data_IF_058060098296
#
_entry.id   IF_058060098296
#
_cell.length_a   1.000
_cell.length_b   1.000
_cell.length_c   1.000
_cell.angle_alpha   90.00
_cell.angle_beta   90.00
_cell.angle_gamma   90.00
#
_symmetry.space_group_name_H-M   'P 1'
#
loop_
_entity.id
_entity.type
_entity.pdbx_description
1 polymer ?
#
# COMPACT_ATOMS: atom_id res chain seq x y z
N UNK A 1 31.81 48.13 -12.79
CA UNK A 1 31.27 46.55 -12.99
C UNK A 1 30.63 46.25 -12.04
N UNK A 2 29.16 46.55 -12.77
CA UNK A 2 27.77 45.70 -11.51
C UNK A 2 26.90 44.44 -11.85
N UNK A 3 27.68 43.52 -10.99
CA UNK A 3 27.72 41.97 -10.72
C UNK A 3 26.21 41.61 -10.83
N UNK A 4 25.27 41.73 -11.65
CA UNK A 4 24.08 41.09 -11.92
C UNK A 4 24.00 40.06 -10.41
N UNK A 5 23.38 40.43 -9.58
CA UNK A 5 22.14 39.37 -8.68
C UNK A 5 20.79 39.35 -9.60
N UNK A 6 20.38 38.55 -10.57
CA UNK A 6 19.59 37.91 -10.83
C UNK A 6 18.31 37.57 -9.99
N UNK A 7 17.49 38.31 -9.11
CA UNK A 7 16.36 38.00 -8.80
C UNK A 7 15.32 36.86 -9.60
N UNK A 8 15.87 35.13 -8.98
CA UNK A 8 15.15 34.14 -9.47
C UNK A 8 13.58 33.90 -8.40
N UNK A 9 12.92 35.09 -9.27
CA UNK A 9 11.55 34.66 -8.82
C UNK A 9 10.90 32.91 -9.11
N UNK A 10 11.16 32.24 -8.26
CA UNK A 10 10.59 31.27 -8.22
C UNK A 10 8.85 31.43 -8.28
N UNK A 11 8.26 31.01 -9.73
CA UNK A 11 6.44 31.07 -9.92
C UNK A 11 6.48 29.85 -8.68
N UNK A 12 6.01 30.13 -7.48
CA UNK A 12 5.24 29.28 -6.96
C UNK A 12 4.04 28.11 -7.98
N UNK A 13 4.26 27.14 -7.90
CA UNK A 13 3.25 26.96 -8.22
C UNK A 13 2.15 26.70 -7.48
N UNK A 14 0.95 26.65 -7.92
CA UNK A 14 -0.47 26.93 -6.97
C UNK A 14 -1.44 25.84 -7.33
N UNK A 15 -1.84 25.37 -6.73
CA UNK A 15 -2.87 24.27 -7.05
C UNK A 15 -4.44 24.84 -6.55
N UNK A 16 -4.94 24.83 -7.59
CA UNK A 16 -6.72 24.90 -7.39
C UNK A 16 -7.59 23.65 -6.61
N UNK A 17 -8.23 24.20 -5.32
CA UNK A 17 -8.33 23.23 -4.61
C UNK A 17 -9.94 23.37 -4.40
N UNK A 18 -10.93 22.63 -5.18
CA UNK A 18 -12.47 22.92 -4.41
C UNK A 18 -12.72 22.01 -3.27
N UNK A 19 -13.09 22.93 -2.14
CA UNK A 19 -13.75 21.91 -1.16
C UNK A 19 -15.68 21.87 -1.58
N UNK A 20 -16.33 20.62 -1.15
CA UNK A 20 -17.11 20.40 -1.35
C UNK A 20 -18.02 20.37 0.08
N UNK A 21 -19.27 20.62 0.51
CA UNK A 21 -19.92 20.63 1.44
C UNK A 21 -21.42 19.94 2.00
N UNK A 22 -21.20 19.40 2.30
CA UNK A 22 -23.19 18.44 2.49
C UNK A 22 -23.51 18.69 3.63
N UNK A 23 -24.69 19.47 4.11
CA UNK A 23 -25.88 19.16 4.96
C UNK A 23 -26.96 19.62 4.77
N UNK A 24 -27.81 18.35 5.34
CA UNK A 24 -29.38 18.95 5.37
C UNK A 24 -29.28 18.47 4.09
N UNK A 25 -28.98 18.00 2.91
CA UNK A 25 -29.45 17.55 1.43
C UNK A 25 -29.21 18.62 0.84
N UNK A 26 -28.71 19.64 1.03
CA UNK A 26 -28.22 20.67 0.46
C UNK A 26 -26.24 20.57 -0.09
N UNK A 27 -26.23 21.03 -1.16
CA UNK A 27 -24.59 20.56 -1.55
C UNK A 27 -24.15 21.98 -1.81
N UNK A 28 -22.46 23.07 -1.29
CA UNK A 28 -22.18 23.82 -1.65
C UNK A 28 -20.93 23.70 -2.21
N UNK A 29 -19.84 24.22 -2.72
CA UNK A 29 -18.53 24.39 -2.74
C UNK A 29 -17.80 25.71 -2.61
N UNK A 30 -16.42 25.85 -2.42
CA UNK A 30 -15.62 26.79 -2.42
C UNK A 30 -14.49 26.34 -2.42
N UNK A 31 -14.00 27.27 -3.51
CA UNK A 31 -12.37 27.26 -4.46
C UNK A 31 -11.45 27.84 -3.52
N UNK A 32 -10.32 27.44 -3.22
CA UNK A 32 -9.15 27.97 -2.76
C UNK A 32 -8.07 27.71 -3.80
N UNK A 33 -7.12 28.54 -3.63
CA UNK A 33 -5.70 28.59 -4.32
C UNK A 33 -4.55 28.13 -3.17
N UNK A 34 -3.76 27.15 -3.65
CA UNK A 34 -2.65 26.70 -2.63
C UNK A 34 -1.39 26.80 -2.94
N UNK A 35 -0.22 27.00 -2.59
CA UNK A 35 1.15 26.65 -3.23
C UNK A 35 0.88 25.06 -2.98
N UNK A 36 1.88 24.47 -3.93
CA UNK A 36 2.10 23.08 -4.31
C UNK A 36 2.87 22.13 -3.23
N UNK A 37 2.92 23.10 -1.96
CA UNK A 37 3.57 22.55 -1.27
C UNK A 37 2.78 22.24 0.60
N UNK A 38 1.81 23.05 0.36
CA UNK A 38 0.63 23.20 0.90
C UNK A 38 -0.08 21.89 1.58
N UNK A 39 -0.09 21.86 3.04
CA UNK A 39 -0.46 20.72 3.87
C UNK A 39 -2.36 20.54 3.53
N UNK A 40 -2.74 19.72 3.56
CA UNK A 40 -4.08 19.85 4.23
C UNK A 40 -4.24 20.57 5.67
N UNK A 41 -3.85 20.61 6.11
CA UNK A 41 -3.52 21.46 7.84
C UNK A 41 -3.51 22.78 6.98
N UNK A 42 -2.38 23.12 6.39
CA UNK A 42 -2.47 24.53 6.01
C UNK A 42 -3.49 25.17 5.34
N UNK A 43 -4.21 24.22 4.37
CA UNK A 43 -5.35 24.28 3.51
C UNK A 43 -6.85 24.61 4.72
N UNK A 44 -6.57 24.05 5.62
CA UNK A 44 -7.53 24.00 6.93
C UNK A 44 -7.84 25.10 7.58
N UNK A 45 -6.79 25.76 7.82
CA UNK A 45 -6.37 26.91 9.00
C UNK A 45 -6.68 28.00 7.47
N UNK A 46 -6.50 28.02 6.44
CA UNK A 46 -7.35 29.12 5.22
C UNK A 46 -8.22 29.04 5.03
N UNK A 47 -9.34 27.97 5.42
CA UNK A 47 -10.87 28.03 5.37
C UNK A 47 -11.34 28.54 6.23
N UNK A 48 -10.65 28.85 7.76
CA UNK A 48 -11.63 29.42 8.96
C UNK A 48 -10.47 30.64 9.53
N UNK A 49 -9.79 31.40 8.23
CA UNK A 49 -9.07 32.19 8.95
C UNK A 49 -10.37 33.44 8.35
N UNK A 50 -10.18 34.44 9.04
CA UNK A 50 -9.61 34.79 10.29
C UNK A 50 -9.95 34.52 11.94
N UNK A 51 -11.24 33.52 11.85
CA UNK A 51 -12.02 33.26 12.80
C UNK A 51 -11.90 31.87 14.00
N UNK A 52 -11.20 30.84 12.98
CA UNK A 52 -10.90 29.57 13.75
C UNK A 52 -9.69 29.25 14.41
N UNK A 53 -10.11 28.87 15.79
CA UNK A 53 -8.87 28.08 16.69
C UNK A 53 -8.55 27.00 16.22
N UNK A 54 -7.44 26.59 16.85
CA UNK A 54 -6.63 25.26 16.58
C UNK A 54 -7.95 24.09 16.55
N UNK A 55 -8.77 24.17 17.52
CA UNK A 55 -10.16 23.34 18.00
C UNK A 55 -10.70 23.06 16.93
N UNK A 56 -11.22 24.26 16.41
CA UNK A 56 -12.10 24.29 15.18
C UNK A 56 -11.63 23.73 13.50
N UNK A 57 -9.99 23.63 13.77
CA UNK A 57 -9.24 23.08 12.64
C UNK A 57 -9.64 21.86 12.41
N UNK A 58 -8.91 21.42 14.14
CA UNK A 58 -9.47 19.61 14.60
C UNK A 58 -10.73 18.71 14.20
N UNK A 59 -11.96 20.06 14.43
CA UNK A 59 -13.14 19.77 14.49
C UNK A 59 -13.46 18.96 13.01
N UNK A 60 -13.06 18.52 11.98
CA UNK A 60 -13.46 18.54 10.81
C UNK A 60 -12.24 17.76 9.93
N UNK A 61 -12.38 17.32 9.22
CA UNK A 61 -11.65 16.23 8.18
C UNK A 61 -12.11 16.49 6.92
N UNK A 62 -10.71 16.39 5.60
CA UNK A 62 -11.36 16.57 4.36
C UNK A 62 -10.92 14.97 3.73
N UNK A 63 -12.41 14.87 2.91
CA UNK A 63 -12.51 13.35 2.07
C UNK A 63 -11.47 13.41 0.65
N UNK A 64 -10.51 12.75 -0.23
CA UNK A 64 -10.27 12.98 -1.35
C UNK A 64 -11.18 11.12 -1.95
N UNK A 65 -12.32 11.47 -2.59
CA UNK A 65 -13.29 10.45 -3.22
C UNK A 65 -13.53 9.53 -1.87
N UNK A 66 -14.18 10.26 -0.45
CA UNK A 66 -14.68 9.38 0.42
C UNK A 66 -13.56 8.64 1.21
N UNK A 67 -12.26 8.98 1.12
CA UNK A 67 -11.38 8.76 2.06
C UNK A 67 -10.77 10.09 2.54
N UNK A 68 -10.45 9.68 4.03
CA UNK A 68 -10.25 10.44 4.86
C UNK A 68 -8.22 11.12 4.12
N UNK A 69 -8.18 12.55 3.97
CA UNK A 69 -6.40 12.63 3.69
C UNK A 69 -5.99 13.13 5.24
N UNK A 70 -5.12 12.75 5.79
CA UNK A 70 -4.60 13.05 6.99
C UNK A 70 -3.89 14.43 6.61
N UNK A 71 -4.07 15.33 8.25
CA UNK A 71 -3.52 16.74 8.39
C UNK A 71 -2.31 17.42 7.50
N UNK A 72 -1.31 16.20 7.55
CA UNK A 72 0.34 16.25 6.83
C UNK A 72 0.45 16.51 5.51
N UNK A 73 -0.80 15.52 4.78
CA UNK A 73 -0.56 15.60 3.41
C UNK A 73 -0.39 16.88 2.51
N UNK A 74 0.50 17.07 1.51
CA UNK A 74 0.91 17.65 0.39
C UNK A 74 0.04 17.62 -0.43
N UNK A 75 -0.49 18.63 -0.87
CA UNK A 75 -1.45 18.86 -2.05
C UNK A 75 -0.48 19.77 -3.30
N UNK A 76 -0.64 18.33 -4.21
CA UNK A 76 0.46 18.40 -5.60
C UNK A 76 0.10 18.69 -6.69
N UNK A 77 -1.29 18.29 -6.57
CA UNK A 77 -2.03 18.52 -7.81
C UNK A 77 -3.86 19.30 -7.65
N UNK A 78 -4.23 19.59 -8.44
CA UNK A 78 -6.13 20.20 -8.30
C UNK A 78 -6.73 18.98 -8.14
N UNK A 79 -7.47 19.21 -7.16
CA UNK A 79 -8.16 18.24 -6.23
C UNK A 79 -9.48 18.90 -6.02
N UNK A 80 -10.70 17.84 -5.88
CA UNK A 80 -11.52 18.11 -5.27
C UNK A 80 -11.81 16.78 -3.43
N UNK A 81 -11.83 17.96 -2.82
CA UNK A 81 -12.35 17.25 -1.34
C UNK A 81 -13.82 17.49 -0.67
N UNK A 82 -14.36 16.14 -0.04
CA UNK A 82 -15.59 16.46 0.60
C UNK A 82 -15.08 16.98 2.02
N UNK A 83 -15.78 17.76 2.02
CA UNK A 83 -15.95 18.02 3.95
C UNK A 83 -16.60 17.25 4.74
N UNK A 84 -15.88 16.91 5.53
CA UNK A 84 -16.65 16.18 6.79
C UNK A 84 -16.40 16.59 8.42
N UNK A 85 -17.80 17.00 9.26
CA UNK A 85 -17.55 17.49 10.51
C UNK A 85 -17.52 16.68 11.73
N UNK A 86 -16.49 16.35 12.28
CA UNK A 86 -16.10 15.29 13.22
C UNK A 86 -16.46 15.69 14.42
N UNK A 87 -16.80 16.98 14.75
CA UNK A 87 -16.90 17.48 16.77
C UNK A 87 -15.18 17.57 17.11
N UNK A 88 -15.30 18.43 17.94
CA UNK A 88 -13.65 18.59 18.51
C UNK A 88 -13.32 17.65 19.19
N UNK A 89 -13.92 16.37 19.88
CA UNK A 89 -13.12 15.59 20.64
C UNK A 89 -12.61 14.54 19.52
N UNK A 90 -13.47 14.25 18.34
CA UNK A 90 -12.59 13.49 17.56
C UNK A 90 -11.81 13.65 16.75
N UNK A 91 -12.13 14.96 16.29
CA UNK A 91 -11.55 15.58 15.56
C UNK A 91 -9.65 15.84 16.18
N UNK A 92 -9.65 16.47 17.25
CA UNK A 92 -9.05 16.48 18.51
C UNK A 92 -8.12 15.19 18.50
N UNK A 93 -8.56 13.82 18.86
CA UNK A 93 -7.89 12.76 18.36
C UNK A 93 -7.39 12.42 17.38
N UNK A 94 -7.59 12.43 16.38
CA UNK A 94 -7.30 12.27 15.24
C UNK A 94 -6.24 13.49 14.50
N UNK A 95 -6.13 14.70 14.53
CA UNK A 95 -4.96 15.73 14.46
C UNK A 95 -3.86 15.22 15.48
N UNK A 96 -4.12 14.28 16.74
CA UNK A 96 -2.99 14.02 17.61
C UNK A 96 -2.16 12.49 17.01
N UNK A 97 -3.38 11.73 16.21
CA UNK A 97 -2.64 10.50 15.56
C UNK A 97 -2.06 11.41 14.13
N UNK A 98 -2.20 11.99 13.28
CA UNK A 98 -1.69 12.53 12.58
C UNK A 98 -0.22 13.20 12.62
N UNK A 99 -0.60 13.89 14.11
CA UNK A 99 1.28 14.51 14.29
C UNK A 99 2.09 13.40 14.50
N UNK A 100 1.47 12.06 15.05
CA UNK A 100 2.76 11.24 15.52
C UNK A 100 2.69 10.28 14.23
N UNK A 101 2.18 10.38 13.27
CA UNK A 101 2.15 9.62 11.65
C UNK A 101 3.22 10.44 10.57
N UNK A 102 3.06 12.25 10.63
CA UNK A 102 3.78 13.25 10.03
C UNK A 102 5.23 12.05 9.61
N UNK A 103 6.60 12.21 10.71
CA UNK A 103 7.69 12.09 10.80
C UNK A 103 7.94 10.05 10.11
N UNK A 104 7.07 9.66 10.09
CA UNK A 104 6.96 8.47 9.36
C UNK A 104 6.91 8.81 7.99
N UNK A 105 5.94 9.72 7.75
CA UNK A 105 4.96 10.07 6.33
C UNK A 105 6.35 11.05 5.48
N UNK A 106 7.09 11.71 6.18
CA UNK A 106 8.45 12.61 5.50
C UNK A 106 9.07 11.98 4.66
N UNK A 107 9.45 10.66 5.65
CA UNK A 107 10.11 9.73 5.44
C UNK A 107 10.64 8.75 4.47
N UNK A 108 9.01 8.91 3.64
CA UNK A 108 8.83 8.01 2.99
C UNK A 108 8.45 9.20 1.30
N UNK A 109 8.64 10.00 1.54
CA UNK A 109 8.87 10.98 0.16
C UNK A 109 10.00 11.37 -0.63
N UNK A 110 11.31 11.01 0.36
CA UNK A 110 12.34 11.45 0.09
C UNK A 110 12.38 10.98 -1.53
N UNK A 111 14.03 11.56 -2.22
CA UNK A 111 14.00 11.44 -3.53
C UNK A 111 14.92 10.34 -3.23
N UNK A 112 14.80 8.67 -4.40
CA UNK A 112 15.33 7.76 -4.33
C UNK A 112 16.79 8.04 -4.48
N UNK A 113 17.83 7.79 -4.01
CA UNK A 113 18.86 7.82 -4.93
C UNK A 113 19.16 6.07 -5.40
N UNK A 114 19.62 5.91 -7.07
CA UNK A 114 20.00 4.92 -7.32
C UNK A 114 20.47 3.94 -6.39
N UNK A 115 19.85 2.44 -7.04
CA UNK A 115 20.71 1.46 -6.09
C UNK A 115 22.36 1.07 -6.62
N UNK A 116 23.09 1.21 -5.66
CA UNK A 116 24.66 0.37 -5.92
C UNK A 116 24.60 -1.14 -6.72
N UNK A 117 25.20 -0.96 -7.65
CA UNK A 117 25.59 -2.45 -8.14
C UNK A 117 26.22 -3.47 -7.08
N UNK A 118 25.51 -4.36 -7.16
CA UNK A 118 25.92 -5.71 -6.73
C UNK A 118 27.23 -5.72 -6.88
N UNK A 119 27.98 -5.36 -5.26
CA UNK A 119 28.82 -6.04 -4.66
C UNK A 119 28.86 -7.50 -4.92
N UNK A 120 29.41 -8.22 -5.38
CA UNK A 120 30.24 -9.78 -5.61
C UNK A 120 30.44 -9.82 -4.09
N UNK A 121 30.39 -11.21 -3.24
CA UNK A 121 30.82 -11.26 -2.08
C UNK A 121 32.63 -11.45 -2.60
N UNK A 122 33.39 -10.89 -2.37
CA UNK A 122 34.80 -10.79 -2.51
C UNK A 122 35.52 -11.98 -1.34
N UNK A 123 35.80 -13.22 -1.52
CA UNK A 123 36.19 -14.27 -1.03
C UNK A 123 37.58 -13.69 0.25
N UNK A 124 36.89 -14.20 1.43
CA UNK A 124 37.92 -13.51 2.40
C UNK A 124 39.39 -14.64 2.55
N UNK A 125 40.14 -14.43 2.71
CA UNK A 125 41.61 -15.11 2.81
C UNK A 125 41.77 -15.49 4.25
N UNK A 126 42.22 -16.82 4.85
CA UNK A 126 42.12 -16.71 6.56
C UNK A 126 42.98 -17.10 6.78
N UNK A 127 43.40 -15.84 7.59
CA UNK A 127 44.42 -15.38 8.56
C UNK A 127 44.13 -15.63 9.67
N UNK A 128 45.35 -16.39 10.59
CA UNK A 128 45.37 -16.66 12.16
C UNK A 128 45.26 -15.97 12.96
N UNK A 129 44.80 -16.11 14.22
CA UNK A 129 44.94 -15.70 15.65
C UNK A 129 45.69 -14.57 16.03
N UNK A 130 45.67 -14.10 17.23
CA UNK A 130 46.59 -13.18 17.78
C UNK A 130 45.17 -12.56 18.84
N UNK A 131 45.35 -13.37 20.20
CA UNK A 131 44.55 -12.53 21.18
C UNK A 131 44.80 -11.42 21.69
N UNK A 132 43.58 -10.74 21.66
CA UNK A 132 43.59 -9.49 22.98
C UNK A 132 41.96 -8.96 23.19
N UNK A 133 41.41 -9.45 24.45
CA UNK A 133 40.57 -8.61 25.29
C UNK A 133 39.85 -8.14 24.49
N UNK A 134 38.11 -8.07 24.69
CA UNK A 134 37.05 -7.57 25.42
C UNK A 134 35.99 -8.63 25.10
N UNK A 135 35.99 -9.25 25.73
CA UNK A 135 34.49 -10.08 25.84
C UNK A 135 32.79 -9.41 26.22
N UNK A 136 32.79 -8.76 25.04
CA UNK A 136 31.20 -8.56 25.20
C UNK A 136 30.72 -9.75 24.54
N UNK A 137 29.89 -10.02 25.41
CA UNK A 137 28.58 -11.55 25.12
C UNK A 137 27.98 -10.70 24.54
N UNK A 138 27.92 -11.39 23.08
CA UNK A 138 27.08 -11.71 22.22
C UNK A 138 25.51 -12.16 22.90
N UNK A 139 24.38 -11.61 22.63
CA UNK A 139 23.34 -12.86 23.22
C UNK A 139 23.59 -13.59 22.42
N UNK A 140 22.75 -15.04 22.67
CA UNK A 140 22.79 -16.24 22.57
C UNK A 140 21.41 -16.10 21.78
N UNK A 141 21.35 -16.90 21.05
CA UNK A 141 20.16 -16.89 19.82
C UNK A 141 18.77 -17.03 20.92
N UNK A 142 18.82 -17.79 21.95
CA UNK A 142 17.58 -17.92 22.83
C UNK A 142 16.92 -16.60 23.42
N UNK A 143 17.79 -15.31 23.37
CA UNK A 143 17.08 -14.29 24.00
C UNK A 143 16.58 -13.38 22.92
N UNK A 144 16.43 -13.70 21.80
CA UNK A 144 15.59 -12.99 20.74
C UNK A 144 13.86 -13.66 20.81
N UNK A 145 12.96 -12.17 20.84
CA UNK A 145 11.98 -12.76 20.56
C UNK A 145 11.45 -13.29 19.82
N UNK A 146 10.45 -14.80 20.26
CA UNK A 146 10.25 -15.43 18.87
C UNK A 146 8.63 -15.08 18.54
N UNK A 147 8.25 -14.25 17.66
CA UNK A 147 6.97 -14.12 17.46
C UNK A 147 5.96 -15.29 17.22
N UNK A 148 4.74 -15.07 18.07
CA UNK A 148 3.69 -16.18 17.42
C UNK A 148 2.57 -15.58 16.59
N UNK A 149 2.02 -16.12 15.40
CA UNK A 149 1.27 -15.71 14.46
C UNK A 149 -0.32 -15.98 14.79
N UNK A 150 -1.68 -15.58 14.92
CA UNK A 150 -2.43 -15.76 15.53
C UNK A 150 -3.19 -16.85 14.60
N UNK A 151 -3.87 -17.90 15.53
CA UNK A 151 -4.61 -19.10 14.99
C UNK A 151 -5.67 -18.63 13.64
N UNK A 152 -5.43 -19.29 12.68
CA UNK A 152 -6.14 -19.19 11.25
C UNK A 152 -7.97 -19.15 11.84
N UNK A 153 -8.34 -18.65 10.95
CA UNK A 153 -10.20 -19.20 10.92
C UNK A 153 -10.39 -20.65 10.51
N UNK A 154 -11.48 -21.28 10.77
CA UNK A 154 -11.82 -22.21 10.57
C UNK A 154 -11.87 -22.41 8.84
N UNK A 155 -11.04 -23.20 8.73
CA UNK A 155 -11.18 -23.38 7.32
C UNK A 155 -10.26 -22.42 5.83
N UNK A 156 -9.34 -21.29 6.90
CA UNK A 156 -8.11 -20.95 5.81
C UNK A 156 -7.15 -21.78 5.91
N UNK A 157 -7.06 -22.12 4.91
CA UNK A 157 -5.41 -22.66 4.93
C UNK A 157 -4.21 -21.76 4.76
N UNK A 158 -3.10 -22.45 4.93
CA UNK A 158 -1.83 -21.52 4.36
C UNK A 158 -1.89 -21.37 2.79
N UNK A 159 -2.67 -20.81 1.75
CA UNK A 159 -2.11 -20.30 0.47
C UNK A 159 -1.21 -19.68 0.71
N UNK A 160 -0.11 -20.12 0.00
CA UNK A 160 0.97 -19.27 -0.85
C UNK A 160 0.65 -18.70 -1.73
N UNK A 161 1.31 -17.11 -1.80
CA UNK A 161 0.96 -16.42 -2.67
C UNK A 161 0.64 -16.86 -3.91
N UNK A 162 -0.39 -16.07 -4.98
CA UNK A 162 -1.29 -16.51 -5.75
C UNK A 162 -0.19 -15.90 -7.16
N UNK A 163 -0.03 -16.60 -7.90
CA UNK A 163 0.88 -15.84 -9.08
C UNK A 163 0.26 -14.80 -9.21
N UNK A 164 1.29 -13.79 -9.99
CA UNK A 164 0.57 -12.59 -10.44
C UNK A 164 -0.18 -12.67 -11.94
N UNK A 165 -1.07 -13.31 -11.87
CA UNK A 165 -2.18 -13.89 -12.86
C UNK A 165 -2.90 -12.72 -13.54
N UNK A 166 -2.92 -12.36 -14.95
CA UNK A 166 -3.40 -11.45 -15.60
C UNK A 166 -5.17 -11.66 -15.48
N UNK A 167 -5.53 -10.71 -14.92
CA UNK A 167 -7.12 -10.64 -14.49
C UNK A 167 -8.19 -10.01 -15.46
N UNK A 168 -9.44 -10.10 -15.97
CA UNK A 168 -10.04 -9.79 -17.17
C UNK A 168 -11.22 -9.72 -16.49
N UNK A 169 -12.01 -8.41 -17.13
CA UNK A 169 -13.32 -7.80 -16.53
C UNK A 169 -14.28 -8.36 -17.53
N UNK A 170 -15.27 -9.32 -17.21
CA UNK A 170 -16.32 -9.23 -18.40
C UNK A 170 -17.13 -7.90 -18.62
N UNK A 171 -17.28 -7.11 -19.78
CA UNK A 171 -17.85 -5.91 -19.60
C UNK A 171 -18.93 -5.90 -20.74
N UNK A 172 -18.98 -6.87 -21.42
CA UNK A 172 -20.39 -7.13 -23.01
C UNK A 172 -21.36 -8.20 -22.28
N UNK A 173 -22.12 -8.51 -23.77
CA UNK A 173 -23.22 -9.20 -23.16
C UNK A 173 -24.43 -9.06 -22.34
N UNK A 174 -23.98 -7.55 -21.68
CA UNK A 174 -25.06 -7.47 -20.50
C UNK A 174 -26.71 -7.68 -21.05
N UNK A 175 -26.72 -7.15 -22.38
CA UNK A 175 -27.88 -7.28 -23.34
C UNK A 175 -28.71 -8.95 -23.22
N UNK A 176 -27.68 -9.92 -22.96
CA UNK A 176 -28.00 -11.35 -23.14
C UNK A 176 -27.46 -12.06 -21.64
N UNK A 177 -28.06 -11.44 -20.46
CA UNK A 177 -27.46 -11.57 -19.44
C UNK A 177 -26.08 -11.99 -19.10
N UNK A 178 -24.75 -11.96 -20.09
CA UNK A 178 -23.38 -12.57 -20.35
C UNK A 178 -22.88 -13.30 -21.54
N UNK A 179 -21.56 -13.22 -21.76
CA UNK A 179 -20.94 -13.58 -22.89
C UNK A 179 -20.90 -15.61 -23.14
N UNK A 180 -20.67 -15.58 -24.22
CA UNK A 180 -21.06 -17.08 -24.44
C UNK A 180 -19.82 -17.30 -23.99
N UNK A 181 -19.78 -18.88 -23.42
CA UNK A 181 -18.41 -19.56 -23.21
C UNK A 181 -18.57 -20.65 -24.13
N UNK A 182 -17.08 -21.03 -24.62
CA UNK A 182 -17.09 -22.65 -25.23
C UNK A 182 -16.31 -23.36 -24.48
N UNK A 183 -16.26 -24.43 -24.99
CA UNK A 183 -15.87 -25.78 -23.85
C UNK A 183 -13.79 -25.59 -24.78
N UNK A 184 -13.71 -25.16 -26.18
CA UNK A 184 -12.60 -25.47 -26.70
C UNK A 184 -12.15 -23.94 -27.54
N UNK A 185 -11.01 -23.88 -27.40
CA UNK A 185 -10.59 -22.65 -28.15
C UNK A 185 -11.39 -22.36 -29.62
N UNK A 186 -11.64 -23.08 -30.31
CA UNK A 186 -12.09 -22.87 -31.68
C UNK A 186 -13.61 -21.92 -31.40
N UNK A 187 -14.31 -21.16 -32.44
CA UNK A 187 -15.37 -20.50 -32.22
C UNK A 187 -16.56 -21.34 -32.95
N UNK A 188 -16.31 -23.01 -33.11
CA UNK A 188 -17.30 -23.34 -33.75
C UNK A 188 -17.11 -24.62 -32.71
N UNK A 189 -16.64 -24.78 -31.40
CA UNK A 189 -16.54 -26.15 -30.70
C UNK A 189 -17.86 -25.73 -29.81
N UNK A 190 -18.02 -26.71 -28.99
CA UNK A 190 -19.56 -26.92 -27.97
C UNK A 190 -19.66 -25.72 -27.51
N UNK A 191 -21.00 -24.93 -27.18
CA UNK A 191 -21.13 -23.71 -26.46
C UNK A 191 -21.48 -24.72 -24.99
N UNK A 192 -21.02 -24.48 -23.97
CA UNK A 192 -21.47 -24.31 -22.70
C UNK A 192 -23.22 -23.82 -22.90
N UNK A 193 -23.77 -24.45 -21.56
CA UNK A 193 -24.84 -24.27 -21.41
C UNK A 193 -25.36 -22.58 -20.52
N UNK A 194 -24.62 -22.61 -19.86
CA UNK A 194 -24.71 -20.87 -18.70
C UNK A 194 -23.62 -19.86 -19.90
N UNK A 195 -24.02 -18.92 -19.51
CA UNK A 195 -23.05 -17.39 -20.01
C UNK A 195 -22.08 -16.88 -18.69
N UNK A 196 -21.02 -16.65 -19.03
CA UNK A 196 -20.55 -15.64 -18.35
C UNK A 196 -21.44 -14.44 -18.11
N UNK A 197 -21.24 -14.45 -16.59
CA UNK A 197 -22.06 -12.72 -16.59
C UNK A 197 -21.26 -11.05 -16.74
N UNK A 198 -21.69 -10.50 -17.58
CA UNK A 198 -21.37 -9.15 -17.19
C UNK A 198 -20.92 -8.79 -15.93
N UNK A 199 -19.66 -8.47 -15.82
CA UNK A 199 -19.30 -7.60 -14.68
C UNK A 199 -18.11 -8.87 -13.63
N UNK A 200 -18.28 -9.96 -14.34
CA UNK A 200 -17.78 -11.15 -13.94
C UNK A 200 -16.23 -11.32 -14.05
N UNK A 201 -15.18 -11.32 -12.56
CA UNK A 201 -14.45 -11.26 -12.85
C UNK A 201 -13.78 -12.54 -13.05
N UNK A 202 -12.35 -12.74 -14.26
CA UNK A 202 -11.67 -13.85 -14.22
C UNK A 202 -10.91 -13.90 -14.30
N UNK A 203 -9.93 -14.99 -14.17
CA UNK A 203 -8.17 -15.16 -14.05
C UNK A 203 -7.67 -15.76 -16.02
N UNK A 204 -6.75 -15.38 -16.21
CA UNK A 204 -6.39 -15.88 -17.64
C UNK A 204 -5.48 -17.08 -17.37
N UNK A 205 -6.06 -18.29 -17.97
CA UNK A 205 -5.17 -19.35 -18.24
C UNK A 205 -4.31 -19.62 -19.52
N UNK A 206 -5.03 -19.02 -20.30
CA UNK A 206 -3.83 -18.99 -22.03
C UNK A 206 -4.89 -18.16 -22.67
N UNK A 207 -3.92 -17.13 -23.17
CA UNK A 207 -4.50 -16.68 -24.82
C UNK A 207 -4.09 -16.37 -25.91
N UNK A 208 -4.66 -16.67 -26.66
CA UNK A 208 -4.89 -17.16 -28.01
C UNK A 208 -5.58 -16.70 -29.35
N UNK A 209 -4.06 -15.76 -29.71
CA UNK A 209 -5.11 -14.14 -30.58
C UNK A 209 -5.94 -13.61 -29.53
N UNK A 210 -7.38 -14.10 -30.48
CA UNK A 210 -8.48 -13.31 -30.06
C UNK A 210 -9.28 -14.32 -28.83
N UNK A 211 -8.86 -15.26 -28.13
CA UNK A 211 -9.29 -16.44 -27.78
C UNK A 211 -8.88 -16.24 -25.89
N UNK A 212 -9.38 -16.26 -24.94
CA UNK A 212 -9.07 -16.08 -23.86
C UNK A 212 -9.89 -17.66 -22.95
N UNK A 213 -8.89 -18.32 -22.63
CA UNK A 213 -9.08 -19.21 -21.98
C UNK A 213 -8.62 -19.23 -20.44
N UNK A 214 -9.94 -18.95 -19.11
CA UNK A 214 -10.15 -18.39 -18.49
C UNK A 214 -10.55 -19.63 -17.23
N UNK A 215 -10.33 -19.29 -15.94
CA UNK A 215 -11.11 -19.67 -14.45
C UNK A 215 -11.57 -18.43 -14.09
N UNK A 216 -12.74 -18.88 -13.74
CA UNK A 216 -14.23 -17.62 -13.00
C UNK A 216 -13.69 -17.03 -11.05
N UNK A 217 -13.08 -16.26 -11.62
CA UNK A 217 -12.91 -15.27 -9.48
C UNK A 217 -14.01 -14.96 -8.99
N UNK A 218 -15.04 -14.56 -9.89
CA UNK A 218 -16.36 -14.06 -9.18
C UNK A 218 -17.48 -13.78 -10.20
N UNK A 219 -18.53 -13.32 -9.87
CA UNK A 219 -20.02 -13.58 -10.72
C UNK A 219 -20.25 -15.06 -10.75
N UNK A 220 -21.32 -14.90 -12.08
CA UNK A 220 -22.18 -16.46 -12.36
C UNK A 220 -21.65 -16.78 -13.48
N UNK A 221 -22.25 -18.48 -13.70
CA UNK A 221 -21.48 -19.02 -15.18
C UNK A 221 -20.45 -20.04 -15.26
N UNK A 222 -20.49 -20.58 -16.21
CA UNK A 222 -19.03 -21.67 -15.86
C UNK A 222 -17.96 -21.33 -15.00
N UNK A 223 -17.30 -22.66 -14.52
CA UNK A 223 -16.19 -22.03 -13.65
C UNK A 223 -14.56 -21.82 -14.39
N UNK A 224 -14.48 -22.64 -15.86
CA UNK A 224 -13.49 -22.61 -16.80
C UNK A 224 -14.44 -22.44 -18.10
N UNK A 225 -13.75 -21.64 -19.26
CA UNK A 225 -13.69 -21.95 -20.75
C UNK A 225 -13.13 -20.95 -21.48
N UNK A 226 -13.79 -20.81 -22.59
CA UNK A 226 -12.86 -20.09 -23.52
C UNK A 226 -14.14 -19.02 -24.08
N UNK A 227 -13.54 -18.00 -24.01
CA UNK A 227 -14.78 -16.05 -24.46
C UNK A 227 -13.87 -15.72 -25.71
N UNK A 228 -14.37 -15.09 -26.55
CA UNK A 228 -13.89 -14.15 -27.28
C UNK A 228 -13.17 -12.79 -26.29
N UNK A 229 -12.19 -12.06 -26.84
CA UNK A 229 -12.08 -10.63 -26.12
C UNK A 229 -13.11 -9.58 -26.83
N UNK A 230 -13.27 -9.70 -28.33
CA UNK A 230 -14.34 -8.87 -28.72
C UNK A 230 -15.00 -9.60 -29.83
N UNK A 231 -16.32 -8.81 -30.24
CA UNK A 231 -17.11 -9.37 -30.90
C UNK A 231 -17.71 -8.27 -32.07
N UNK A 232 -17.21 -8.41 -33.06
CA UNK A 232 -17.44 -7.37 -34.01
C UNK A 232 -17.04 -5.78 -33.70
N UNK A 233 -16.17 -5.85 -33.20
CA UNK A 233 -15.26 -4.62 -32.49
C UNK A 233 -16.13 -4.27 -31.12
N UNK A 234 -17.43 -4.69 -30.58
CA UNK A 234 -17.28 -4.92 -29.57
C UNK A 234 -16.11 -5.15 -28.47
N UNK A 235 -16.08 -4.74 -27.46
CA UNK A 235 -14.73 -5.74 -26.68
C UNK A 235 -15.79 -6.19 -25.40
N UNK A 236 -15.73 -7.26 -25.20
CA UNK A 236 -16.72 -8.50 -24.51
C UNK A 236 -15.76 -9.17 -23.01
N UNK A 237 -14.50 -8.69 -22.85
CA UNK A 237 -13.63 -8.40 -21.83
C UNK A 237 -12.44 -7.90 -21.88
N UNK A 238 -11.86 -7.08 -20.86
CA UNK A 238 -11.03 -6.07 -20.82
C UNK A 238 -9.81 -6.15 -19.35
N UNK A 239 -8.87 -6.14 -20.06
CA UNK A 239 -7.90 -6.22 -19.04
C UNK A 239 -8.03 -5.13 -17.60
N UNK A 240 -8.27 -5.99 -16.64
CA UNK A 240 -9.12 -5.17 -15.28
C UNK A 240 -7.25 -5.80 -13.99
N UNK A 241 -7.08 -4.63 -14.01
CA UNK A 241 -5.81 -4.76 -12.70
C UNK A 241 -6.96 -4.34 -11.55
N UNK A 242 -6.68 -5.46 -11.13
CA UNK A 242 -7.51 -4.81 -9.13
C UNK A 242 -6.76 -3.89 -8.59
N UNK A 243 -6.84 -3.33 -7.83
CA UNK A 243 -6.33 -2.81 -7.05
C UNK A 243 -5.46 -3.36 -5.93
N UNK A 244 -4.17 -3.40 -5.63
CA UNK A 244 -3.74 -4.00 -4.26
C UNK A 244 -4.47 -4.55 -3.76
N UNK A 245 -5.35 -3.31 -2.75
CA UNK A 245 -6.26 -3.57 -2.18
C UNK A 245 -7.58 -4.71 -2.15
N UNK A 246 -7.87 -4.85 -3.42
CA UNK A 246 -8.98 -5.70 -4.13
C UNK A 246 -8.50 -7.38 -4.21
N UNK A 247 -6.69 -7.07 -4.10
CA UNK A 247 -5.84 -8.56 -4.20
C UNK A 247 -5.80 -9.13 -2.85
N UNK A 248 -5.29 -8.24 -2.35
CA UNK A 248 -4.80 -8.92 -0.68
C UNK A 248 -6.59 -9.53 0.06
N UNK A 249 -6.68 -10.47 -0.29
CA UNK A 249 -7.98 -11.00 0.52
C UNK A 249 -7.55 -11.28 2.12
N UNK A 250 -8.19 -11.83 3.02
CA UNK A 250 -7.82 -12.16 4.48
C UNK A 250 -6.74 -13.67 4.59
N UNK A 251 -7.22 -14.37 3.75
CA UNK A 251 -6.12 -15.50 3.49
C UNK A 251 -5.06 -14.72 3.13
N UNK A 252 -4.45 -14.02 2.19
CA UNK A 252 -3.16 -13.86 1.75
C UNK A 252 -2.57 -12.71 2.85
N UNK A 253 -3.33 -11.56 3.62
CA UNK A 253 -3.04 -10.40 4.40
C UNK A 253 -2.58 -11.70 5.37
N UNK A 254 -2.94 -12.71 6.35
CA UNK A 254 -2.21 -13.60 7.26
C UNK A 254 -1.48 -14.37 6.58
N UNK A 255 -1.33 -14.68 6.02
CA UNK A 255 0.00 -15.48 5.07
C UNK A 255 1.09 -14.50 4.86
N UNK A 256 0.70 -12.91 4.17
CA UNK A 256 2.16 -12.20 4.42
C UNK A 256 2.41 -11.34 5.37
N UNK A 257 1.33 -11.64 6.90
CA UNK A 257 1.95 -11.20 8.25
C UNK A 257 2.95 -11.80 8.50
N UNK A 258 2.66 -13.91 8.47
CA UNK A 258 3.37 -14.47 8.86
C UNK A 258 4.94 -14.36 7.81
N UNK A 259 4.84 -14.54 7.01
CA UNK A 259 6.21 -14.61 6.12
C UNK A 259 6.85 -13.19 6.31
N UNK A 260 6.67 -11.85 6.57
CA UNK A 260 6.72 -11.18 7.02
C UNK A 260 7.62 -11.28 8.56
N UNK A 261 6.81 -11.78 9.48
CA UNK A 261 7.22 -11.95 10.87
C UNK A 261 8.26 -13.10 10.79
N UNK A 262 8.57 -14.16 9.96
CA UNK A 262 9.47 -15.51 9.38
C UNK A 262 10.99 -14.30 9.07
N UNK A 263 10.59 -13.29 8.40
CA UNK A 263 11.68 -13.14 7.95
C UNK A 263 12.22 -11.95 9.06
N UNK A 264 11.82 -11.34 9.35
CA UNK A 264 11.78 -10.20 10.84
C UNK A 264 12.48 -10.70 11.70
N UNK A 265 11.94 -12.49 12.06
CA UNK A 265 11.87 -12.68 13.61
C UNK A 265 13.58 -14.12 13.02
N UNK A 266 14.40 -13.31 12.00
CA UNK A 266 15.67 -14.10 11.57
C UNK A 266 17.00 -13.82 12.89
N UNK A 267 17.50 -14.36 13.31
CA UNK A 267 18.89 -13.83 14.19
C UNK A 267 19.55 -13.03 13.90
N UNK A 268 20.10 -13.12 12.13
CA UNK A 268 20.92 -12.33 11.90
C UNK A 268 20.42 -10.49 11.20
N UNK A 269 18.99 -10.65 11.19
CA UNK A 269 18.23 -9.77 11.26
C UNK A 269 18.14 -8.83 12.64
N UNK A 270 17.95 -9.67 13.44
CA UNK A 270 17.08 -8.93 15.37
C UNK A 270 18.66 -8.60 15.44
N UNK A 271 19.77 -9.01 15.14
CA UNK A 271 20.84 -8.85 15.39
C UNK A 271 21.51 -7.34 15.14
N UNK A 272 21.22 -7.45 13.66
CA UNK A 272 21.56 -6.20 12.59
C UNK A 272 20.00 -5.07 13.13
N UNK A 273 19.17 -5.03 13.58
CA UNK A 273 18.26 -4.52 14.04
C UNK A 273 18.90 -4.20 15.82
N UNK A 274 19.11 -5.10 16.53
CA UNK A 274 19.71 -4.38 17.77
C UNK A 274 20.77 -3.68 17.93
N UNK A 275 21.75 -4.16 16.56
CA UNK A 275 23.27 -2.88 16.88
C UNK A 275 22.40 -1.76 16.10
N UNK A 276 21.56 -1.54 15.40
CA UNK A 276 21.09 0.02 14.53
C UNK A 276 20.79 0.64 16.16
N UNK A 277 19.56 0.04 16.54
CA UNK A 277 18.69 0.78 17.61
C UNK A 277 20.05 1.34 18.97
N UNK A 278 20.66 0.41 19.03
CA UNK A 278 22.06 0.35 20.11
C UNK A 278 22.72 1.55 19.91
N UNK A 279 23.20 2.14 18.48
CA UNK A 279 23.90 3.08 17.92
C UNK A 279 22.88 4.36 18.28
N UNK A 280 21.84 4.00 17.95
CA UNK A 280 20.64 5.56 17.50
C UNK A 280 19.59 5.41 19.11
N UNK A 281 20.27 5.54 20.22
CA UNK A 281 18.80 5.27 21.49
C UNK A 281 17.83 5.94 21.46
N UNK A 282 17.85 8.05 20.70
CA UNK A 282 16.67 7.92 20.62
C UNK A 282 15.73 7.92 19.60
N UNK A 283 16.28 6.96 18.52
CA UNK A 283 15.39 6.72 17.34
C UNK A 283 14.61 7.35 16.53
N UNK A 284 15.10 8.68 16.73
CA UNK A 284 14.62 10.08 15.84
C UNK A 284 15.43 10.53 14.70
N UNK A 285 16.89 10.47 14.67
CA UNK A 285 17.66 11.16 13.84
C UNK A 285 17.24 10.20 12.39
N UNK A 286 17.48 11.04 11.36
CA UNK A 286 17.58 10.92 9.91
C UNK A 286 18.73 9.69 9.39
N UNK A 287 19.76 9.32 10.12
CA UNK A 287 20.35 8.45 9.93
C UNK A 287 19.96 7.13 10.00
N UNK A 288 19.56 7.35 11.57
CA UNK A 288 18.53 5.93 12.23
C UNK A 288 17.90 5.68 11.26
N UNK A 289 16.60 6.44 10.62
CA UNK A 289 15.48 6.05 9.84
C UNK A 289 15.68 5.95 8.48
N UNK A 290 16.68 6.16 8.25
CA UNK A 290 17.30 5.63 6.56
C UNK A 290 18.13 3.94 7.16
N UNK A 291 18.44 4.06 7.56
CA UNK A 291 19.28 2.34 7.81
C UNK A 291 17.95 1.55 8.18
N UNK A 292 17.28 2.10 9.03
CA UNK A 292 16.07 1.13 9.50
C UNK A 292 15.07 0.45 8.46
N UNK A 293 14.80 1.71 7.93
CA UNK A 293 13.66 1.26 6.41
C UNK A 293 14.77 0.43 5.58
N UNK A 294 16.48 0.81 4.87
CA UNK A 294 16.78 -0.47 4.26
C UNK A 294 17.25 -1.45 4.56
N UNK A 295 17.17 -1.72 6.19
CA UNK A 295 16.82 -2.72 6.95
C UNK A 295 16.01 -3.66 6.56
N UNK A 296 14.38 -2.87 6.81
CA UNK A 296 13.23 -3.49 6.54
C UNK A 296 13.02 -3.87 5.37
N UNK A 297 13.86 -3.07 4.26
CA UNK A 297 13.27 -3.41 3.33
C UNK A 297 14.72 -4.86 2.72
N UNK A 298 15.45 -5.10 3.54
CA UNK A 298 15.83 -6.30 3.37
C UNK A 298 14.79 -7.57 2.87
N UNK A 299 14.18 -7.64 3.71
CA UNK A 299 12.70 -8.53 4.28
C UNK A 299 11.70 -7.96 3.03
N UNK A 300 11.50 -7.22 3.12
CA UNK A 300 10.07 -6.46 2.56
C UNK A 300 10.27 -6.97 0.98
N UNK A 301 11.56 -6.42 0.41
CA UNK A 301 11.45 -6.54 -1.21
C UNK A 301 11.75 -7.56 -1.23
N UNK A 302 11.62 -9.22 -0.48
CA UNK A 302 11.62 -10.58 -0.97
C UNK A 302 10.43 -10.76 -1.02
N UNK A 303 9.48 -10.44 -0.23
CA UNK A 303 7.94 -10.61 0.30
C UNK A 303 7.18 -10.33 -0.56
N UNK A 304 7.30 -9.16 -0.56
CA UNK A 304 5.81 -8.09 -1.12
C UNK A 304 5.60 -8.13 -2.53
N UNK A 305 6.43 -9.31 -3.25
CA UNK A 305 6.27 -9.09 -4.40
C UNK A 305 5.33 -10.33 -5.03
N UNK A 306 5.80 -11.52 -3.90
CA UNK A 306 4.62 -12.85 -4.24
C UNK A 306 3.12 -11.94 -3.49
N UNK A 307 3.09 -11.34 -3.29
CA UNK A 307 1.31 -10.90 -3.01
C UNK A 307 1.12 -9.59 -4.01
N UNK A 308 2.12 -9.33 -5.05
CA UNK A 308 1.54 -8.44 -5.85
C UNK A 308 2.08 -6.73 -5.69
N UNK A 309 3.09 -6.94 -4.58
CA UNK A 309 3.34 -5.37 -4.23
C UNK A 309 4.90 -5.14 -4.30
N UNK A 310 4.92 -4.10 -4.86
CA UNK A 310 6.61 -3.64 -4.99
C UNK A 310 7.39 -4.17 -4.15
N UNK A 311 8.76 -4.56 -4.35
CA UNK A 311 9.62 -4.71 -3.33
C UNK A 311 10.42 -3.36 -2.58
N UNK A 312 9.56 -2.43 -2.92
CA UNK A 312 10.32 -1.00 -2.62
C UNK A 312 9.27 -0.45 -1.59
N UNK A 313 9.58 1.17 -1.10
CA UNK A 313 8.97 1.78 -0.37
C UNK A 313 7.78 2.13 -0.54
N UNK A 314 7.74 1.95 -2.07
CA UNK A 314 6.21 2.98 -2.26
C UNK A 314 5.02 1.35 -2.64
N UNK A 315 5.97 0.10 -2.34
CA UNK A 315 5.16 -0.86 -2.48
C UNK A 315 4.77 -1.56 -0.80
N UNK A 316 5.67 -1.05 -0.38
CA UNK A 316 5.17 -0.90 1.44
C UNK A 316 3.69 -0.30 1.41
N UNK A 317 3.69 0.71 0.98
CA UNK A 317 2.76 1.90 1.55
C UNK A 317 1.41 1.12 0.94
N UNK A 318 1.51 0.38 -0.65
CA UNK A 318 0.40 0.18 -1.21
C UNK A 318 -0.26 -1.00 -0.38
N UNK A 319 1.06 -2.05 0.05
CA UNK A 319 0.30 -3.07 1.13
C UNK A 319 -0.30 -2.62 2.35
N UNK A 320 0.37 -1.28 2.96
CA UNK A 320 -0.49 -1.05 4.51
C UNK A 320 -2.00 -0.14 4.16
N UNK A 321 -2.17 0.22 2.83
CA UNK A 321 -2.76 0.69 2.28
C UNK A 321 -4.46 -0.64 2.11
N UNK A 322 -3.59 -1.82 1.40
CA UNK A 322 -4.55 -2.71 1.20
C UNK A 322 -4.94 -3.83 2.63
N UNK A 323 -4.61 -3.22 3.81
CA UNK A 323 -4.68 -4.44 4.78
C UNK A 323 -5.60 -3.16 5.16
N UNK A 324 -6.73 -1.66 4.48
CA UNK A 324 -7.54 -1.55 5.02
C UNK A 324 -9.12 -1.87 5.30
N UNK A 325 -9.05 -2.76 4.85
CA UNK A 325 -10.31 -3.78 4.54
C UNK A 325 -10.34 -4.73 5.33
N UNK A 326 -9.21 -5.22 5.87
CA UNK A 326 -9.15 -6.43 6.87
C UNK A 326 -8.81 -5.61 8.46
N UNK A 327 -8.82 -4.23 8.59
CA UNK A 327 -8.07 -3.89 9.99
C UNK A 327 -9.65 -4.45 10.98
N UNK A 328 -10.69 -4.65 10.75
CA UNK A 328 -11.84 -5.49 12.00
C UNK A 328 -11.30 -6.80 12.00
N UNK A 329 -10.15 -7.17 12.10
CA UNK A 329 -10.15 -8.49 11.43
C UNK A 329 -9.03 -9.01 13.01
N UNK A 330 -9.52 -9.51 13.96
CA UNK A 330 -8.47 -9.67 15.21
C UNK A 330 -7.35 -10.55 14.96
N UNK A 331 -7.25 -11.35 13.56
CA UNK A 331 -5.93 -11.83 13.59
C UNK A 331 -5.22 -11.01 13.24
N UNK A 332 -5.51 -10.46 12.01
CA UNK A 332 -4.58 -9.02 11.43
C UNK A 332 -4.33 -8.17 12.89
N UNK A 333 -4.63 -7.29 13.51
CA UNK A 333 -4.66 -7.13 14.50
C UNK A 333 -3.61 -7.85 15.13
N UNK A 334 -3.73 -8.85 15.98
CA UNK A 334 -2.66 -9.91 16.53
C UNK A 334 -0.94 -9.64 15.96
N UNK A 335 -1.31 -9.94 14.42
CA UNK A 335 0.08 -10.22 14.00
C UNK A 335 0.27 -8.95 13.21
N UNK A 336 0.01 -8.04 13.73
CA UNK A 336 0.44 -6.53 13.85
C UNK A 336 1.25 -6.07 14.95
N UNK A 337 0.52 -6.78 15.89
CA UNK A 337 1.50 -6.40 17.34
C UNK A 337 2.63 -7.49 17.52
N UNK A 338 2.73 -8.45 17.25
CA UNK A 338 3.98 -9.66 17.02
C UNK A 338 4.88 -8.82 16.30
N UNK A 339 4.43 -8.15 14.74
CA UNK A 339 5.21 -7.52 13.98
C UNK A 339 6.09 -6.44 14.94
N UNK A 340 5.06 -5.39 15.19
CA UNK A 340 5.62 -4.29 16.41
C UNK A 340 6.74 -4.54 17.57
N UNK A 341 6.20 -5.84 17.76
CA UNK A 341 7.02 -6.17 18.93
C UNK A 341 9.10 -6.82 18.30
N UNK A 342 8.64 -7.53 17.23
CA UNK A 342 10.07 -7.87 16.52
C UNK A 342 10.51 -6.43 15.65
N UNK A 343 10.09 -5.93 15.38
CA UNK A 343 10.63 -4.59 14.67
C UNK A 343 10.96 -3.09 15.94
N UNK A 344 10.53 -3.42 17.15
CA UNK A 344 10.59 -2.57 18.33
C UNK A 344 10.49 -1.38 18.14
N UNK A 345 9.00 -1.75 17.61
CA UNK A 345 7.97 -0.33 17.38
C UNK A 345 7.14 0.34 18.29
#
# INVERSE_FOLDING_TARGET
>A
MQAYVRNMRFNKCRHSVTVQFCAEGQRWQRDFEVDSDATIRALKESMLNPRGGEEDIDAFELRLRGRRVPDFEKICQDCTLDFEYLGVSEGTRKARLDRQDEPRWDMLQLPQQEPPERIRPRSVPATRKSDSSSVRSEPSEESFFRATPAPRPAGAARKGPAAAVKRWEVVGGSDKGGILVREGQSTTSKQLTDRLSTGAFIEELDLRGERLQFKRLSGTGPETGWVSLSVSGKELVRPKQMSPQEMLTLDSALSLQEELMEGFGKPEFQRSLAQLVRAHPTKTGSEFLKKRTELFLSVQSVVLPRYGFEGSPKGVVQMMAAYAPHGHCPEVGWNNDQLNKLLQM
#
